data_IF_387953350403
#
_entry.id   IF_387953350403
#
_cell.length_a   1.000
_cell.length_b   1.000
_cell.length_c   1.000
_cell.angle_alpha   90.00
_cell.angle_beta   90.00
_cell.angle_gamma   90.00
#
_symmetry.space_group_name_H-M   'P 1'
#
loop_
_entity.id
_entity.type
_entity.pdbx_description
1 polymer ?
#
# COMPACT_ATOMS: atom_id res chain seq x y z
N UNK A 1 16.36 2.27 39.02
CA UNK A 1 15.62 3.02 37.91
C UNK A 1 15.74 2.07 36.70
N UNK A 2 14.92 1.11 36.39
CA UNK A 2 14.21 0.27 34.61
C UNK A 2 14.43 0.87 34.05
N UNK A 3 14.91 1.85 33.01
CA UNK A 3 14.24 2.27 32.05
C UNK A 3 13.29 0.89 30.82
N UNK A 4 11.91 1.45 31.46
CA UNK A 4 11.42 0.58 30.29
C UNK A 4 11.57 1.02 29.10
N UNK A 5 12.57 0.75 28.20
CA UNK A 5 12.82 1.49 26.93
C UNK A 5 11.93 0.35 25.97
N UNK A 6 11.13 1.13 25.07
CA UNK A 6 10.08 0.75 24.24
C UNK A 6 10.98 0.24 23.04
N UNK A 7 10.95 -1.04 22.82
CA UNK A 7 11.51 -2.01 21.79
C UNK A 7 11.29 -1.69 20.62
N UNK A 8 12.58 -0.88 19.79
CA UNK A 8 12.60 -0.52 18.35
C UNK A 8 11.81 1.05 18.00
N UNK A 9 11.90 2.13 18.96
CA UNK A 9 11.11 3.23 18.68
C UNK A 9 11.55 3.64 17.21
N UNK A 10 12.80 3.90 17.52
CA UNK A 10 13.43 4.62 16.21
C UNK A 10 13.32 3.82 14.92
N UNK A 11 13.21 2.78 14.92
CA UNK A 11 13.50 1.93 13.80
C UNK A 11 11.67 1.73 13.21
N UNK A 12 10.81 1.88 14.26
CA UNK A 12 9.41 1.55 13.80
C UNK A 12 9.15 3.22 13.34
N UNK A 13 9.40 4.33 13.57
CA UNK A 13 9.32 5.84 12.93
C UNK A 13 10.05 5.60 11.63
N UNK A 14 11.15 5.33 11.83
CA UNK A 14 11.64 4.72 10.35
C UNK A 14 11.12 4.73 9.54
N UNK A 15 10.58 3.16 9.49
CA UNK A 15 10.47 2.68 8.67
C UNK A 15 8.77 3.07 8.60
N UNK A 16 7.88 3.23 9.41
CA UNK A 16 6.59 3.81 9.06
C UNK A 16 6.78 4.93 8.15
N UNK A 17 7.78 6.02 8.26
CA UNK A 17 7.77 7.51 7.64
C UNK A 17 8.58 6.86 5.99
N UNK A 18 9.32 5.86 6.00
CA UNK A 18 9.72 5.42 4.72
C UNK A 18 8.00 4.57 4.22
N UNK A 19 7.07 3.72 4.52
CA UNK A 19 6.29 3.66 3.74
C UNK A 19 5.17 4.39 4.18
N UNK A 20 5.12 5.23 4.70
CA UNK A 20 4.25 6.77 3.97
C UNK A 20 4.94 7.34 3.30
N UNK A 21 6.13 7.98 2.69
CA UNK A 21 6.33 8.33 1.98
C UNK A 21 6.41 7.98 0.90
N UNK A 22 6.68 6.42 0.47
CA UNK A 22 6.39 5.69 -1.04
C UNK A 22 5.00 5.50 -0.68
N UNK A 23 4.00 5.20 -0.36
CA UNK A 23 2.61 4.87 0.06
C UNK A 23 1.96 6.03 -0.38
N UNK A 24 2.41 7.58 -0.19
CA UNK A 24 1.52 8.61 -1.11
C UNK A 24 2.13 8.96 -2.26
N UNK A 25 3.80 8.80 -2.72
CA UNK A 25 4.45 8.81 -3.97
C UNK A 25 3.34 7.80 -5.00
N UNK A 26 3.51 6.50 -4.77
CA UNK A 26 3.01 5.87 -5.45
C UNK A 26 1.35 6.13 -5.67
N UNK A 27 0.57 6.02 -4.35
CA UNK A 27 -0.52 6.91 -4.60
C UNK A 27 -1.37 8.06 -5.67
N UNK A 28 -0.19 8.91 -5.17
CA UNK A 28 -0.28 9.67 -6.11
C UNK A 28 0.13 9.92 -7.54
N UNK A 29 1.10 9.49 -7.97
CA UNK A 29 1.29 9.16 -9.45
C UNK A 29 0.29 7.93 -9.95
N UNK A 30 -0.30 6.77 -9.38
CA UNK A 30 -1.55 6.47 -9.89
C UNK A 30 -2.76 6.70 -9.87
N UNK A 31 -3.12 7.73 -8.85
CA UNK A 31 -4.41 8.98 -9.50
C UNK A 31 -3.61 9.77 -10.50
N UNK A 32 -2.71 10.26 -10.69
CA UNK A 32 -2.47 11.03 -11.90
C UNK A 32 -2.80 9.90 -13.31
N UNK A 33 -2.29 8.84 -12.95
CA UNK A 33 -2.02 7.70 -14.28
C UNK A 33 -3.29 7.95 -14.44
N UNK A 34 -4.69 7.27 -13.56
CA UNK A 34 -5.67 7.38 -14.00
C UNK A 34 -6.57 8.59 -15.14
N UNK A 35 -6.31 9.86 -14.03
CA UNK A 35 -6.47 11.48 -14.55
C UNK A 35 -5.87 10.73 -15.83
N UNK A 36 -4.72 10.68 -16.31
CA UNK A 36 -4.32 11.17 -17.54
C UNK A 36 -4.54 9.57 -18.64
N UNK A 37 -5.09 9.02 -18.15
CA UNK A 37 -5.83 7.98 -19.12
C UNK A 37 -7.15 8.41 -19.19
N UNK A 38 -8.05 8.74 -18.43
CA UNK A 38 -9.38 9.35 -18.50
C UNK A 38 -9.29 10.07 -19.27
N UNK A 39 -8.28 11.30 -19.25
CA UNK A 39 -8.18 12.30 -20.12
C UNK A 39 -7.68 12.02 -22.04
N UNK A 40 -6.97 11.10 -22.00
CA UNK A 40 -6.63 10.61 -23.05
C UNK A 40 -7.58 10.07 -24.13
N UNK A 41 -8.83 9.02 -23.29
CA UNK A 41 -10.26 8.97 -23.65
C UNK A 41 -10.39 9.79 -24.16
N UNK A 42 -10.88 11.24 -23.26
CA UNK A 42 -11.90 11.75 -23.35
C UNK A 42 -11.35 12.69 -24.86
N UNK A 43 -10.19 13.15 -24.85
CA UNK A 43 -9.18 14.29 -26.29
C UNK A 43 -9.66 12.80 -27.05
N UNK A 44 -9.37 11.97 -27.12
CA UNK A 44 -9.61 11.41 -28.20
C UNK A 44 -10.69 10.88 -29.01
N UNK A 45 -12.48 10.98 -28.24
CA UNK A 45 -13.50 11.09 -28.61
C UNK A 45 -13.85 12.38 -29.28
N UNK A 46 -13.10 13.11 -28.59
CA UNK A 46 -13.61 14.59 -29.29
C UNK A 46 -12.83 15.11 -30.47
N UNK A 47 -12.38 14.46 -31.08
CA UNK A 47 -11.23 14.43 -32.64
C UNK A 47 -11.77 13.52 -32.87
N UNK A 48 -12.34 12.45 -33.38
CA UNK A 48 -13.17 11.58 -33.70
C UNK A 48 -14.15 12.57 -34.80
N UNK A 49 -14.02 12.50 -36.10
CA UNK A 49 -15.47 12.55 -36.83
C UNK A 49 -16.56 11.78 -36.37
N UNK A 50 -17.99 12.53 -37.08
CA UNK A 50 -19.25 11.78 -36.49
C UNK A 50 -19.32 10.81 -37.10
N UNK A 51 -19.50 9.52 -36.44
CA UNK A 51 -20.34 8.64 -36.79
C UNK A 51 -18.56 7.26 -36.36
N UNK A 52 -17.69 7.83 -35.73
CA UNK A 52 -16.35 6.94 -35.67
C UNK A 52 -16.36 6.95 -33.61
N UNK A 53 -16.70 5.70 -34.06
CA UNK A 53 -16.58 5.37 -32.25
C UNK A 53 -15.59 4.46 -32.23
N UNK A 54 -14.50 4.34 -31.54
CA UNK A 54 -13.33 3.67 -30.88
C UNK A 54 -13.49 3.44 -29.72
N UNK A 55 -13.63 1.77 -29.29
CA UNK A 55 -13.05 1.16 -27.95
C UNK A 55 -12.09 0.60 -27.86
N UNK A 56 -11.56 0.96 -26.33
CA UNK A 56 -10.75 1.05 -26.22
C UNK A 56 -10.02 -0.06 -25.02
N UNK A 57 -10.51 -1.13 -25.08
CA UNK A 57 -10.04 -2.35 -24.16
C UNK A 57 -8.63 -2.49 -23.44
N UNK A 58 -9.08 -1.83 -22.14
CA UNK A 58 -7.73 -1.88 -21.24
C UNK A 58 -7.92 -1.98 -20.36
N UNK A 59 -9.27 -3.02 -19.71
CA UNK A 59 -10.06 -3.22 -18.57
C UNK A 59 -8.80 -3.71 -17.25
N UNK A 60 -7.30 -3.83 -18.06
CA UNK A 60 -6.95 -4.94 -17.32
C UNK A 60 -5.65 -4.37 -16.41
N UNK A 61 -5.15 -3.72 -17.22
CA UNK A 61 -4.50 -2.28 -16.04
C UNK A 61 -5.25 -1.18 -15.74
N UNK A 62 -6.17 -1.14 -16.51
CA UNK A 62 -6.82 -0.12 -15.52
C UNK A 62 -7.71 -0.74 -14.37
N UNK A 63 -8.41 -2.08 -14.26
CA UNK A 63 -8.18 -2.27 -12.91
C UNK A 63 -7.36 -2.53 -12.04
N UNK A 64 -6.54 -3.26 -12.40
CA UNK A 64 -4.92 -3.81 -11.61
C UNK A 64 -4.57 -2.19 -11.25
N UNK A 65 -4.58 -1.58 -11.79
CA UNK A 65 -3.91 0.22 -11.47
C UNK A 65 -5.01 0.86 -10.78
N UNK A 66 -6.02 0.67 -10.50
CA UNK A 66 -7.14 1.20 -9.92
C UNK A 66 -6.40 0.51 -7.83
N UNK A 67 -6.64 -0.59 -8.41
CA UNK A 67 -6.66 -1.77 -6.95
C UNK A 67 -5.04 -1.16 -6.49
N UNK A 68 -4.03 -1.31 -7.41
CA UNK A 68 -2.71 -0.74 -7.04
C UNK A 68 -2.63 0.60 -5.94
N UNK A 69 -3.30 1.52 -6.65
CA UNK A 69 -3.48 2.88 -6.33
C UNK A 69 -4.01 2.86 -4.69
N UNK A 70 -5.08 2.07 -4.65
CA UNK A 70 -5.88 1.93 -3.41
C UNK A 70 -4.96 1.72 -2.39
N UNK A 71 -3.97 0.90 -3.09
CA UNK A 71 -3.38 -0.42 -1.57
C UNK A 71 -2.33 0.62 -1.48
N UNK A 72 -1.81 1.48 -2.23
CA UNK A 72 -0.46 2.20 -2.31
C UNK A 72 -1.04 3.70 -1.17
N UNK A 73 -2.57 4.37 -1.51
CA UNK A 73 -2.83 5.39 -0.56
C UNK A 73 -3.14 4.42 1.02
N UNK A 74 -4.14 3.11 0.85
CA UNK A 74 -4.26 2.96 2.30
C UNK A 74 -2.78 2.66 3.32
N UNK A 75 -2.17 2.04 2.88
CA UNK A 75 -0.51 2.34 3.05
C UNK A 75 -0.40 3.31 3.59
N UNK A 76 -0.21 4.52 2.95
CA UNK A 76 0.02 5.41 3.47
C UNK A 76 -1.01 6.35 4.79
N UNK A 77 -2.17 6.19 4.69
CA UNK A 77 -3.46 6.56 5.77
C UNK A 77 -2.79 5.22 6.88
N UNK A 78 -2.76 4.31 6.45
CA UNK A 78 -2.43 3.22 7.94
C UNK A 78 -0.53 3.91 8.26
N UNK A 79 -0.08 3.74 7.84
CA UNK A 79 1.43 4.62 8.31
C UNK A 79 1.69 5.59 9.12
N UNK A 80 0.50 7.13 8.68
CA UNK A 80 -0.02 8.07 9.23
C UNK A 80 -0.28 7.69 10.53
N UNK A 81 -1.56 6.78 10.76
CA UNK A 81 -1.92 6.37 11.98
C UNK A 81 -1.48 5.81 13.13
N UNK A 82 -0.53 4.95 12.53
CA UNK A 82 1.05 4.24 13.53
C UNK A 82 1.73 5.22 13.66
N UNK A 83 2.07 6.34 12.98
CA UNK A 83 3.03 6.88 13.13
C UNK A 83 2.63 8.15 14.22
N UNK A 84 1.19 8.50 13.96
CA UNK A 84 0.47 9.27 15.36
C UNK A 84 0.53 9.08 16.64
N UNK A 85 -0.22 7.60 16.87
CA UNK A 85 -0.37 6.74 17.55
C UNK A 85 1.13 6.29 18.39
N UNK A 86 2.22 6.17 17.57
CA UNK A 86 3.65 6.50 18.01
C UNK A 86 3.72 7.37 18.80
N UNK A 87 3.52 8.52 18.48
CA UNK A 87 4.15 9.60 19.09
C UNK A 87 3.53 9.69 19.83
N UNK A 88 1.69 9.96 20.09
CA UNK A 88 0.67 10.31 21.01
C UNK A 88 1.38 9.73 22.72
N UNK A 89 1.42 7.97 22.09
CA UNK A 89 1.93 7.08 23.06
C UNK A 89 3.33 7.10 23.78
N UNK A 90 3.84 8.20 23.29
CA UNK A 90 5.46 9.01 24.31
C UNK A 90 5.18 10.27 24.86
N UNK A 91 4.12 10.81 24.32
CA UNK A 91 3.89 11.70 25.58
C UNK A 91 3.20 11.60 26.73
N UNK A 92 1.92 10.91 26.26
CA UNK A 92 1.37 10.31 27.29
C UNK A 92 2.14 9.22 28.64
N UNK A 93 3.06 8.89 28.04
CA UNK A 93 3.72 8.10 29.11
C UNK A 93 4.81 8.92 29.78
N UNK A 94 5.23 10.60 29.08
CA UNK A 94 5.90 11.16 29.97
C UNK A 94 4.72 12.01 31.53
N UNK A 95 3.12 11.75 30.65
CA UNK A 95 2.43 12.36 31.50
C UNK A 95 1.78 11.33 32.58
N UNK A 96 1.70 10.05 32.36
CA UNK A 96 1.19 9.05 33.27
C UNK A 96 2.20 8.36 34.05
N UNK A 97 1.85 8.50 35.24
CA UNK A 97 2.67 8.23 36.63
C UNK A 97 1.75 7.06 36.88
N UNK A 98 0.92 6.52 36.28
CA UNK A 98 0.25 4.89 36.33
C UNK A 98 0.94 4.14 35.39
N UNK A 99 1.27 3.08 35.74
CA UNK A 99 1.94 1.79 35.48
C UNK A 99 1.21 1.05 34.57
N UNK A 100 -0.16 1.55 33.50
CA UNK A 100 -0.40 0.52 32.82
C UNK A 100 0.00 0.80 31.44
N UNK A 101 -0.12 0.15 30.75
CA UNK A 101 0.42 -0.63 29.60
C UNK A 101 -0.05 -0.16 28.44
N UNK A 102 0.94 0.82 27.43
CA UNK A 102 0.29 2.05 26.99
C UNK A 102 -0.36 1.24 25.43
N UNK A 103 -1.24 1.72 24.97
CA UNK A 103 -2.22 1.83 23.87
C UNK A 103 -1.69 0.64 23.05
N UNK A 104 -0.43 2.10 22.73
CA UNK A 104 0.09 1.61 20.95
C UNK A 104 1.06 0.32 21.47
N UNK A 105 1.81 -0.10 22.72
CA UNK A 105 1.88 -1.30 23.09
C UNK A 105 1.41 -2.44 22.63
N UNK A 106 -0.28 -2.22 22.84
CA UNK A 106 -1.43 -2.94 23.00
C UNK A 106 -1.58 -3.50 21.99
N UNK A 107 -1.73 -2.42 20.99
CA UNK A 107 -2.19 -2.53 19.52
C UNK A 107 -0.93 -3.10 18.40
N UNK A 108 -0.08 -3.22 18.84
CA UNK A 108 1.43 -3.56 18.20
C UNK A 108 0.93 -4.97 17.14
N UNK A 109 0.55 -5.82 17.64
CA UNK A 109 0.24 -7.00 17.07
C UNK A 109 -0.88 -6.90 16.01
N UNK A 110 -2.02 -6.08 16.26
CA UNK A 110 -2.85 -5.37 14.48
C UNK A 110 -1.96 -4.42 14.30
N UNK A 111 -1.53 -3.85 13.93
CA UNK A 111 -0.62 -2.91 13.33
C UNK A 111 -0.11 -3.94 12.20
N UNK A 112 1.01 -5.24 12.82
CA UNK A 112 1.57 -5.58 12.22
C UNK A 112 0.67 -6.62 10.95
N UNK A 113 -0.03 -6.87 11.31
CA UNK A 113 -1.28 -7.96 10.83
C UNK A 113 -1.77 -7.15 9.60
N UNK A 114 -2.23 -6.35 9.90
CA UNK A 114 -2.83 -5.54 8.92
C UNK A 114 -2.09 -4.32 7.97
N UNK A 115 -0.50 -3.95 8.42
CA UNK A 115 0.16 -3.56 7.52
C UNK A 115 0.36 -5.02 6.84
N UNK A 116 1.16 -5.47 7.24
CA UNK A 116 1.29 -7.14 6.47
C UNK A 116 0.68 -7.60 5.27
N UNK A 117 -0.44 -7.59 5.98
CA UNK A 117 -1.72 -7.96 4.74
C UNK A 117 -1.70 -6.93 3.95
N UNK A 118 -1.80 -5.82 3.80
CA UNK A 118 -1.45 -4.48 3.30
C UNK A 118 -0.33 -4.61 2.56
N UNK A 119 0.83 -5.30 2.39
CA UNK A 119 2.13 -5.32 2.23
C UNK A 119 1.51 -6.63 1.18
N UNK A 120 1.38 -7.82 1.71
CA UNK A 120 1.07 -8.81 0.51
C UNK A 120 -0.14 -8.75 -0.59
N UNK A 121 -1.09 -7.94 -0.49
CA UNK A 121 -2.13 -7.26 -0.98
C UNK A 121 -1.28 -6.73 -2.49
N UNK A 122 -0.27 -5.37 -1.95
CA UNK A 122 -0.20 -5.11 -2.66
C UNK A 122 1.12 -6.29 -3.64
N UNK A 123 2.08 -6.65 -3.01
CA UNK A 123 2.68 -7.96 -3.69
C UNK A 123 1.81 -8.45 -4.67
N UNK A 124 0.73 -8.63 -4.33
CA UNK A 124 -0.58 -9.61 -5.34
C UNK A 124 -0.89 -8.70 -6.63
N UNK A 125 -1.06 -7.31 -6.50
CA UNK A 125 -1.25 -6.34 -7.68
C UNK A 125 -0.36 -6.02 -7.84
N UNK A 126 0.84 -5.86 -7.56
CA UNK A 126 2.40 -5.53 -8.18
C UNK A 126 2.31 -6.20 -9.55
N UNK A 127 2.29 -7.28 -9.51
CA UNK A 127 3.14 -8.47 -10.24
C UNK A 127 1.96 -8.72 -11.89
N UNK A 128 0.27 -9.06 -11.56
CA UNK A 128 0.02 -8.88 -12.46
C UNK A 128 -0.31 -7.58 -12.88
N UNK A 129 0.00 -6.30 -12.73
CA UNK A 129 0.05 -4.84 -13.16
C UNK A 129 1.56 -4.99 -14.42
N UNK A 130 2.48 -5.71 -13.52
CA UNK A 130 3.44 -5.42 -14.65
C UNK A 130 3.87 -6.09 -15.29
N UNK A 131 3.23 -7.28 -15.12
CA UNK A 131 3.11 -7.92 -16.07
C UNK A 131 2.56 -7.54 -17.57
N UNK A 132 0.97 -6.83 -17.11
CA UNK A 132 0.29 -6.61 -18.14
C UNK A 132 0.41 -4.88 -18.90
N UNK A 133 2.06 -4.21 -17.96
CA UNK A 133 2.30 -3.20 -18.37
C UNK A 133 3.56 -3.95 -19.66
N UNK A 134 4.62 -4.75 -19.41
CA UNK A 134 5.30 -5.22 -20.30
C UNK A 134 4.60 -5.77 -21.28
N UNK A 135 3.90 -7.18 -21.13
CA UNK A 135 3.57 -7.88 -21.80
C UNK A 135 2.17 -7.37 -23.14
N UNK A 136 1.59 -6.54 -22.60
CA UNK A 136 -0.06 -6.33 -22.97
C UNK A 136 0.08 -4.82 -23.84
N UNK A 137 -0.69 -4.91 -25.15
CA UNK A 137 -1.26 -3.44 -25.30
C UNK A 137 -2.36 -3.09 -25.17
N UNK A 138 -2.98 -1.99 -25.17
CA UNK A 138 -4.68 -1.83 -25.66
C UNK A 138 -5.34 -2.44 -26.73
N UNK A 139 -6.36 -2.80 -26.36
CA UNK A 139 -7.11 -3.68 -28.01
C UNK A 139 -7.50 -2.61 -28.07
N UNK A 140 -7.95 -1.63 -29.56
CA UNK A 140 -8.12 -1.03 -29.94
C UNK A 140 -9.30 -1.00 -31.06
N UNK A 141 -10.52 -1.13 -30.92
CA UNK A 141 -11.34 -1.63 -32.01
C UNK A 141 -11.75 -0.58 -31.97
N UNK A 142 -12.04 0.35 -33.50
CA UNK A 142 -12.72 1.33 -33.91
C UNK A 142 -14.05 0.89 -35.07
N UNK A 143 -14.99 1.58 -35.13
CA UNK A 143 -16.27 1.42 -35.48
C UNK A 143 -16.94 2.16 -36.23
N UNK A 144 -16.84 2.29 -37.87
CA UNK A 144 -17.63 3.52 -38.55
C UNK A 144 -19.20 2.83 -38.47
N UNK A 145 -19.80 3.73 -38.22
CA UNK A 145 -21.72 3.53 -38.30
C UNK A 145 -21.63 2.71 -37.72
N UNK A 146 -21.32 1.62 -36.77
CA UNK A 146 -21.63 0.61 -36.12
C UNK A 146 -20.72 -0.59 -36.65
N UNK A 147 -20.14 0.07 -37.68
CA UNK A 147 -19.43 -1.74 -38.61
C UNK A 147 -18.12 -1.29 -37.85
N UNK A 148 -17.50 -2.56 -37.42
CA UNK A 148 -15.75 -2.39 -37.14
C UNK A 148 -14.94 -2.57 -38.44
N UNK A 149 -14.15 -1.46 -38.09
CA UNK A 149 -13.27 -1.32 -38.69
C UNK A 149 -12.19 -2.90 -39.14
N UNK A 150 -11.40 -3.01 -39.40
CA UNK A 150 -10.52 -3.86 -40.16
C UNK A 150 -9.25 -3.42 -39.43
N UNK A 151 -8.57 -4.27 -38.52
CA UNK A 151 -7.91 -3.65 -37.32
C UNK A 151 -6.18 -3.17 -38.02
N UNK A 152 -6.06 -3.72 -39.80
CA UNK A 152 -4.82 -2.86 -40.47
C UNK A 152 -5.21 -1.53 -40.41
N UNK A 153 -6.42 -1.00 -40.91
CA UNK A 153 -7.23 0.65 -40.84
C UNK A 153 -6.71 1.21 -39.74
N UNK A 154 -7.32 0.43 -38.42
CA UNK A 154 -6.98 1.31 -36.95
C UNK A 154 -6.06 1.42 -37.09
N UNK A 155 -4.49 0.08 -37.19
CA UNK A 155 -3.32 0.56 -36.38
C UNK A 155 -2.72 1.74 -37.92
N UNK A 156 -3.24 1.86 -39.16
CA UNK A 156 -2.51 2.85 -39.72
C UNK A 156 -2.83 4.11 -39.23
N UNK A 157 -4.13 4.30 -38.69
CA UNK A 157 -5.27 5.43 -38.39
C UNK A 157 -4.35 5.99 -36.62
N UNK A 158 -3.89 5.00 -36.31
CA UNK A 158 -2.87 5.33 -34.65
C UNK A 158 -1.76 5.63 -35.39
N UNK A 159 -0.83 4.93 -36.35
CA UNK A 159 0.37 5.30 -36.65
C UNK A 159 -0.14 7.37 -37.16
N UNK A 160 -0.55 7.45 -37.89
CA UNK A 160 -0.79 8.75 -38.53
C UNK A 160 -1.05 9.85 -37.23
N UNK A 161 -1.82 9.17 -36.19
CA UNK A 161 -2.06 10.40 -35.09
C UNK A 161 -1.29 10.28 -34.45
N UNK A 162 -0.08 9.01 -34.63
CA UNK A 162 0.63 9.49 -33.44
C UNK A 162 0.50 9.05 -32.05
N UNK A 163 -0.62 8.23 -31.67
CA UNK A 163 -1.06 7.54 -30.94
C UNK A 163 -0.26 6.18 -30.78
N UNK A 164 0.38 5.92 -29.38
CA UNK A 164 0.57 4.81 -29.29
C UNK A 164 -0.33 3.55 -28.36
N UNK A 165 -0.76 2.12 -28.78
CA UNK A 165 -1.50 1.33 -28.01
C UNK A 165 -0.28 0.50 -27.11
N UNK A 166 0.84 0.43 -26.81
CA UNK A 166 1.73 -0.11 -26.37
C UNK A 166 2.10 0.62 -24.60
N UNK A 167 1.82 -0.25 -24.25
CA UNK A 167 1.56 0.23 -22.46
C UNK A 167 3.23 0.63 -21.98
N UNK A 168 3.90 0.01 -22.28
CA UNK A 168 5.15 0.42 -21.65
C UNK A 168 5.97 2.17 -22.12
N UNK A 169 5.50 2.30 -23.76
CA UNK A 169 5.25 3.51 -24.26
C UNK A 169 5.00 4.39 -23.50
N UNK A 170 4.10 4.58 -22.32
CA UNK A 170 3.30 5.48 -21.81
C UNK A 170 4.07 6.11 -20.53
N UNK A 171 5.21 6.98 -20.21
CA UNK A 171 5.64 7.13 -19.76
C UNK A 171 5.16 7.32 -18.03
N UNK A 172 3.53 7.71 -18.13
CA UNK A 172 2.70 7.40 -17.34
C UNK A 172 2.55 6.07 -16.13
N UNK A 173 2.33 5.31 -17.21
CA UNK A 173 2.41 4.23 -16.67
C UNK A 173 3.64 3.74 -16.31
N UNK A 174 4.44 3.77 -16.64
CA UNK A 174 5.96 3.40 -15.99
C UNK A 174 6.48 3.93 -15.13
N UNK A 175 5.87 5.45 -14.52
CA UNK A 175 6.11 5.90 -13.09
C UNK A 175 5.20 4.60 -11.53
N UNK A 176 3.82 4.68 -12.96
CA UNK A 176 3.48 3.37 -11.68
C UNK A 176 3.46 2.26 -11.40
N UNK A 177 4.02 1.58 -12.69
CA UNK A 177 4.92 0.15 -12.77
C UNK A 177 5.91 0.37 -11.78
N UNK A 178 6.60 1.04 -11.77
CA UNK A 178 8.19 1.24 -10.42
C UNK A 178 7.75 1.28 -9.46
N UNK A 179 7.11 2.62 -9.40
CA UNK A 179 7.10 3.16 -7.66
C UNK A 179 6.90 2.59 -6.52
N UNK A 180 5.30 1.78 -7.26
CA UNK A 180 4.86 0.56 -5.45
C UNK A 180 5.48 -0.67 -5.52
N UNK A 181 6.47 -0.65 -5.99
CA UNK A 181 7.80 -1.35 -5.62
C UNK A 181 8.47 -1.02 -4.42
N UNK A 182 8.76 0.10 -4.29
CA UNK A 182 9.46 0.63 -3.10
C UNK A 182 8.85 0.87 -2.33
N UNK A 183 7.11 0.91 -2.46
CA UNK A 183 6.22 0.34 -1.22
C UNK A 183 5.98 -0.35 -0.53
N UNK A 184 6.27 -1.67 -1.53
CA UNK A 184 6.05 -2.67 -1.13
C UNK A 184 7.37 -3.25 -0.41
N UNK A 185 8.72 -2.95 -0.51
CA UNK A 185 9.57 -3.05 0.33
C UNK A 185 9.76 -2.24 1.35
N UNK A 186 9.10 -0.87 1.92
CA UNK A 186 9.39 -0.46 2.65
C UNK A 186 7.73 -0.73 3.71
N UNK A 187 6.89 -0.76 3.45
CA UNK A 187 5.65 -1.47 3.67
C UNK A 187 5.81 -3.04 4.39
N UNK A 188 6.72 -3.83 3.52
CA UNK A 188 7.48 -5.07 4.50
C UNK A 188 7.98 -5.30 5.07
N UNK A 189 8.98 -4.05 5.26
CA UNK A 189 10.20 -3.65 6.28
C UNK A 189 9.40 -3.08 7.84
N UNK A 190 8.85 -2.45 7.39
CA UNK A 190 7.45 -1.86 8.74
C UNK A 190 6.67 -2.84 9.10
N UNK A 191 6.19 -3.63 8.61
CA UNK A 191 5.40 -4.84 8.62
C UNK A 191 6.09 -5.92 9.81
N UNK A 192 7.47 -5.85 9.34
CA UNK A 192 8.45 -6.99 9.93
C UNK A 192 9.49 -6.74 11.34
N UNK A 193 9.68 -4.92 11.34
CA UNK A 193 10.00 -4.16 12.73
C UNK A 193 8.68 -4.13 13.52
N UNK A 194 7.47 -4.24 12.97
CA UNK A 194 6.42 -4.03 13.78
C UNK A 194 6.37 -5.55 14.84
N UNK A 195 6.31 -6.56 13.69
CA UNK A 195 6.24 -7.69 14.32
C UNK A 195 7.36 -8.10 15.54
N UNK A 196 8.29 -7.86 14.95
CA UNK A 196 9.68 -8.37 15.95
C UNK A 196 9.66 -7.29 17.15
N UNK A 197 8.68 -6.17 17.32
CA UNK A 197 8.65 -5.07 18.84
C UNK A 197 7.38 -5.99 19.32
N UNK A 198 6.69 -6.09 18.67
CA UNK A 198 5.25 -7.38 19.13
C UNK A 198 6.05 -8.43 19.81
N UNK A 199 7.05 -9.17 19.55
CA UNK A 199 7.49 -10.53 19.73
C UNK A 199 8.12 -9.77 21.15
N UNK A 200 9.15 -8.65 21.06
CA UNK A 200 9.96 -8.11 22.46
C UNK A 200 8.90 -7.58 23.49
N UNK A 201 8.08 -7.21 23.02
CA UNK A 201 6.93 -6.78 24.33
C UNK A 201 6.14 -8.08 25.25
N UNK A 202 6.18 -8.96 24.32
CA UNK A 202 5.00 -10.11 24.85
C UNK A 202 6.61 -10.65 25.95
N UNK A 203 7.76 -10.46 25.58
CA UNK A 203 9.28 -11.68 26.48
C UNK A 203 9.11 -10.58 27.58
N UNK A 204 9.35 -9.97 27.63
CA UNK A 204 8.94 -8.49 28.82
C UNK A 204 8.10 -8.48 29.61
N UNK A 205 6.86 -9.07 29.43
CA UNK A 205 5.97 -9.23 30.21
C UNK A 205 5.84 -10.14 30.79
N UNK A 206 5.97 -11.33 30.25
CA UNK A 206 6.00 -12.89 30.74
C UNK A 206 7.62 -12.71 31.88
N UNK A 207 8.59 -11.97 31.40
CA UNK A 207 9.45 -12.02 32.30
C UNK A 207 9.45 -11.21 34.00
N UNK A 208 8.30 -10.51 34.00
CA UNK A 208 7.83 -9.71 34.74
C UNK A 208 6.83 -10.40 36.18
N UNK A 209 6.61 -11.41 35.50
CA UNK A 209 5.50 -12.01 36.11
C UNK A 209 5.86 -13.35 37.10
N UNK A 210 6.79 -13.97 37.58
CA UNK A 210 7.43 -14.56 37.85
C UNK A 210 7.37 -15.15 39.33
N UNK A 211 6.95 -13.87 40.48
CA UNK A 211 7.08 -13.93 41.53
C UNK A 211 6.24 -13.76 42.78
N UNK A 212 4.82 -13.31 41.70
CA UNK A 212 3.80 -13.14 43.48
C UNK A 212 2.87 -14.38 43.40
N UNK A 213 2.98 -15.18 42.21
CA UNK A 213 1.61 -16.71 42.77
C UNK A 213 2.61 -17.26 42.93
N UNK A 214 3.31 -17.48 43.73
CA UNK A 214 3.85 -18.76 44.65
C UNK A 214 3.59 -18.62 45.64
N UNK A 215 3.60 -17.02 46.45
CA UNK A 215 3.18 -16.66 48.19
C UNK A 215 2.16 -17.05 47.89
N UNK A 216 1.16 -16.41 47.29
CA UNK A 216 -0.52 -17.06 47.64
C UNK A 216 -0.81 -18.30 47.68
N UNK A 217 0.05 -18.76 46.86
CA UNK A 217 -0.33 -20.78 47.06
C UNK A 217 0.48 -20.90 48.28
N UNK A 218 1.41 -20.75 49.15
CA UNK A 218 2.39 -20.99 49.90
C UNK A 218 1.47 -20.45 50.92
N UNK A 219 0.99 -19.67 51.25
CA UNK A 219 0.07 -18.72 52.38
C UNK A 219 -1.33 -19.58 52.77
N UNK A 220 -1.76 -20.32 51.26
CA UNK A 220 -3.18 -20.45 51.66
C UNK A 220 -2.63 -22.43 52.19
N UNK A 221 -1.22 -22.88 51.66
CA UNK A 221 -1.50 -24.24 52.42
C UNK A 221 -0.58 -24.04 53.99
N UNK A 222 -0.32 -23.33 54.44
CA UNK A 222 0.12 -23.18 55.73
C UNK A 222 -1.06 -22.53 56.92
N UNK A 223 -2.48 -22.63 56.75
CA UNK A 223 -3.39 -21.87 57.07
C UNK A 223 -4.18 -23.04 57.37
N UNK A 224 -4.01 -24.15 56.65
CA UNK A 224 -4.84 -25.57 56.43
C UNK A 224 -4.19 -26.89 57.27
#
# INVERSE_FOLDING_TARGET
MSTRVVPLKLARLISLFLAFAFGTIGGSVGLNGLIKSNQSKSSLRKVLPAGITVAIGINDVYHSGVVLTTVCTLIAVLSTLFILLTLWSSTQRAASASGKPDLATRTLPLQSIVLGFCSVWLFATIIPFTDFFANRAANIAAFLNGVQLPPAAVSAAQQSLGATSVYHKLYYLRLVAVLPWFTFLFSSIAAAVLFLAARRSRTLTEQHQPATDVSEKQQIETEA
#
